data_IF_212995032353
#
_entry.id   IF_212995032353
#
_cell.length_a   1.000
_cell.length_b   1.000
_cell.length_c   1.000
_cell.angle_alpha   90.00
_cell.angle_beta   90.00
_cell.angle_gamma   90.00
#
_symmetry.space_group_name_H-M   'P 1'
#
loop_
_entity.id
_entity.type
_entity.pdbx_description
1 polymer ?
2 non-polymer ?
3 non-polymer ?
4 water ?
#
# COMPACT_ATOMS: atom_id res chain seq x y z
N UNK A 7 31.07 -3.06 2.09
CA UNK A 7 31.59 -3.34 3.42
C UNK A 7 32.36 -2.15 4.01
N UNK A 8 32.21 -0.96 3.40
CA UNK A 8 32.90 0.24 3.85
C UNK A 8 32.15 1.00 4.93
N UNK A 9 30.83 0.78 5.05
CA UNK A 9 30.01 1.45 6.03
C UNK A 9 29.72 0.60 7.26
N UNK A 10 30.13 -0.67 7.26
CA UNK A 10 29.69 -1.62 8.27
C UNK A 10 30.08 -1.23 9.69
N UNK A 11 31.01 -0.30 9.86
CA UNK A 11 31.24 0.22 11.17
C UNK A 11 30.48 1.47 11.50
N UNK A 12 29.65 1.98 10.59
CA UNK A 12 29.05 3.29 10.78
C UNK A 12 28.22 3.34 12.05
N UNK A 13 27.28 2.40 12.22
CA UNK A 13 26.45 2.43 13.42
C UNK A 13 27.25 2.10 14.68
N UNK A 14 28.31 1.29 14.59
CA UNK A 14 29.23 1.19 15.72
C UNK A 14 29.76 2.57 16.10
N UNK A 15 30.24 3.33 15.10
CA UNK A 15 30.88 4.62 15.35
C UNK A 15 29.90 5.61 15.96
N UNK A 16 28.64 5.60 15.51
CA UNK A 16 27.64 6.52 16.03
C UNK A 16 27.02 6.09 17.36
N UNK A 17 27.35 4.90 17.87
CA UNK A 17 26.73 4.42 19.08
C UNK A 17 25.37 3.82 18.85
N UNK A 18 25.07 3.47 17.62
CA UNK A 18 23.72 3.02 17.26
C UNK A 18 23.73 1.49 17.24
N UNK A 19 22.95 0.85 18.11
CA UNK A 19 22.94 -0.61 18.14
C UNK A 19 22.28 -1.16 16.89
N UNK A 20 22.44 -2.46 16.68
CA UNK A 20 21.82 -3.13 15.56
C UNK A 20 22.39 -4.52 15.34
N UNK A 21 21.81 -5.31 14.43
CA UNK A 21 22.38 -6.64 14.16
C UNK A 21 23.73 -6.52 13.44
N UNK A 22 24.70 -7.32 13.87
CA UNK A 22 26.04 -7.27 13.24
C UNK A 22 25.96 -7.58 11.74
N UNK A 23 26.49 -6.74 10.87
CA UNK A 23 26.44 -7.05 9.43
C UNK A 23 27.51 -8.07 9.07
N UNK A 24 27.32 -8.71 7.94
CA UNK A 24 28.19 -9.63 7.24
C UNK A 24 28.80 -8.92 6.05
N UNK A 25 30.07 -9.13 5.72
CA UNK A 25 30.65 -8.44 4.57
C UNK A 25 29.80 -8.71 3.33
N UNK A 26 29.63 -7.68 2.51
CA UNK A 26 28.88 -7.74 1.27
C UNK A 26 27.38 -7.92 1.48
N UNK A 27 26.98 -8.90 2.31
CA UNK A 27 25.56 -9.13 2.50
C UNK A 27 24.90 -8.10 3.42
N UNK A 28 25.65 -7.56 4.39
CA UNK A 28 25.02 -6.78 5.40
C UNK A 28 24.24 -7.69 6.30
N UNK A 29 22.96 -7.32 6.54
CA UNK A 29 22.03 -8.13 7.32
C UNK A 29 20.92 -8.75 6.48
N UNK A 30 21.07 -8.79 5.16
CA UNK A 30 19.95 -9.24 4.35
C UNK A 30 19.58 -10.69 4.63
N UNK A 31 20.51 -11.50 5.15
CA UNK A 31 20.10 -12.83 5.55
C UNK A 31 19.06 -12.81 6.66
N UNK A 32 19.06 -11.76 7.48
CA UNK A 32 18.05 -11.76 8.53
C UNK A 32 16.64 -11.72 7.98
N UNK A 33 16.47 -11.29 6.72
CA UNK A 33 15.18 -11.17 6.06
C UNK A 33 14.48 -12.50 5.83
N UNK A 34 15.08 -13.62 6.25
CA UNK A 34 14.50 -14.91 5.88
C UNK A 34 13.16 -15.13 6.54
N UNK A 35 12.86 -14.35 7.57
CA UNK A 35 11.58 -14.33 8.25
C UNK A 35 10.65 -13.25 7.72
N UNK A 36 10.98 -12.59 6.61
CA UNK A 36 10.19 -11.46 6.10
C UNK A 36 10.66 -10.11 6.63
N UNK A 37 10.56 -9.10 5.76
CA UNK A 37 10.79 -7.71 6.13
C UNK A 37 10.20 -7.37 7.48
N UNK A 38 8.92 -7.72 7.64
CA UNK A 38 8.14 -7.18 8.75
C UNK A 38 8.61 -7.76 10.07
N UNK A 39 8.88 -9.05 10.08
CA UNK A 39 9.33 -9.71 11.30
C UNK A 39 10.74 -9.27 11.71
N UNK A 40 11.65 -9.14 10.73
CA UNK A 40 12.93 -8.50 10.99
C UNK A 40 12.76 -7.18 11.75
N UNK A 41 11.99 -6.25 11.18
CA UNK A 41 11.66 -4.99 11.86
C UNK A 41 11.10 -5.18 13.26
N UNK A 42 10.21 -6.14 13.47
CA UNK A 42 9.66 -6.27 14.81
C UNK A 42 10.69 -6.83 15.77
N UNK A 43 11.44 -7.83 15.34
CA UNK A 43 12.47 -8.38 16.22
C UNK A 43 13.48 -7.30 16.59
N UNK A 44 13.91 -6.49 15.61
CA UNK A 44 14.89 -5.44 15.86
C UNK A 44 14.35 -4.43 16.87
N UNK A 45 13.11 -3.96 16.65
CA UNK A 45 12.50 -3.04 17.59
C UNK A 45 12.50 -3.66 18.98
N UNK A 46 12.18 -4.95 19.09
CA UNK A 46 12.12 -5.59 20.40
C UNK A 46 13.50 -5.59 21.09
N UNK A 47 14.57 -5.87 20.35
CA UNK A 47 15.82 -6.08 21.04
C UNK A 47 16.63 -4.80 21.19
N UNK A 48 16.55 -3.92 20.21
CA UNK A 48 17.38 -2.72 20.14
C UNK A 48 16.71 -1.45 20.63
N UNK A 49 15.39 -1.37 20.66
CA UNK A 49 14.76 -0.20 21.25
C UNK A 49 14.20 0.78 20.24
N UNK A 50 14.43 2.07 20.49
CA UNK A 50 13.75 3.12 19.74
C UNK A 50 14.40 3.37 18.39
N UNK A 51 15.71 3.14 18.31
CA UNK A 51 16.51 3.44 17.15
C UNK A 51 17.52 2.30 16.96
N UNK A 52 17.64 1.83 15.73
CA UNK A 52 18.66 0.84 15.41
C UNK A 52 19.03 1.02 13.95
N UNK A 53 20.16 0.40 13.59
CA UNK A 53 20.73 0.50 12.26
C UNK A 53 21.01 -0.89 11.73
N UNK A 54 21.03 -1.07 10.42
CA UNK A 54 21.35 -2.35 9.80
C UNK A 54 21.73 -2.03 8.36
N UNK A 55 22.15 -3.05 7.60
CA UNK A 55 22.65 -2.81 6.27
C UNK A 55 22.00 -3.75 5.26
N UNK A 56 21.48 -3.15 4.19
CA UNK A 56 20.96 -3.88 3.03
C UNK A 56 22.12 -3.96 2.05
N UNK A 57 22.83 -5.08 2.07
CA UNK A 57 24.08 -5.17 1.36
C UNK A 57 25.04 -4.16 1.97
N UNK A 58 25.35 -3.10 1.23
CA UNK A 58 26.21 -2.11 1.86
C UNK A 58 25.46 -0.86 2.27
N UNK A 59 24.17 -0.77 1.94
CA UNK A 59 23.39 0.43 2.23
C UNK A 59 23.02 0.53 3.70
N UNK A 60 23.65 1.40 4.47
CA UNK A 60 23.20 1.61 5.86
C UNK A 60 21.79 2.15 5.87
N UNK A 61 20.97 1.59 6.75
CA UNK A 61 19.59 1.99 6.95
C UNK A 61 19.41 2.29 8.44
N UNK A 62 18.87 3.45 8.76
CA UNK A 62 18.63 3.84 10.14
C UNK A 62 17.15 3.79 10.44
N UNK A 63 16.76 3.04 11.46
CA UNK A 63 15.35 2.88 11.79
C UNK A 63 14.96 3.75 12.99
N UNK A 64 13.91 4.54 12.86
CA UNK A 64 13.48 5.43 13.93
C UNK A 64 12.02 5.17 14.29
N UNK A 65 11.71 5.23 15.60
CA UNK A 65 10.38 4.95 16.11
C UNK A 65 9.84 6.04 17.02
N UNK A 66 10.61 7.06 17.30
CA UNK A 66 10.10 8.19 18.08
C UNK A 66 9.23 9.06 17.19
N UNK A 67 7.95 9.28 17.56
CA UNK A 67 7.06 10.15 16.77
C UNK A 67 7.61 11.52 16.43
N UNK A 68 8.27 12.19 17.38
CA UNK A 68 8.80 13.51 17.07
C UNK A 68 9.79 13.43 15.93
N UNK A 69 10.64 12.39 15.93
CA UNK A 69 11.70 12.33 14.97
C UNK A 69 11.15 11.91 13.62
N UNK A 70 10.14 11.04 13.63
CA UNK A 70 9.41 10.68 12.43
C UNK A 70 8.81 11.92 11.78
N UNK A 71 8.09 12.72 12.58
CA UNK A 71 7.55 14.01 12.11
C UNK A 71 8.66 14.90 11.56
N UNK A 72 9.81 14.97 12.22
CA UNK A 72 10.89 15.78 11.68
C UNK A 72 11.34 15.26 10.32
N UNK A 73 11.26 13.97 10.11
CA UNK A 73 11.77 13.38 8.89
C UNK A 73 10.75 13.43 7.77
N UNK A 74 9.51 13.06 8.06
CA UNK A 74 8.52 13.09 7.00
C UNK A 74 8.03 14.50 6.70
N UNK A 75 7.97 15.37 7.70
CA UNK A 75 7.27 16.64 7.57
C UNK A 75 8.22 17.82 7.61
N UNK A 76 8.91 18.04 8.74
CA UNK A 76 9.66 19.28 8.93
C UNK A 76 10.80 19.37 7.92
N UNK A 77 11.68 18.38 7.88
CA UNK A 77 12.91 18.45 7.12
C UNK A 77 12.85 17.67 5.82
N UNK A 78 11.65 17.66 5.21
CA UNK A 78 11.43 16.87 4.01
C UNK A 78 12.10 17.51 2.79
N UNK A 79 11.66 18.71 2.42
CA UNK A 79 12.19 19.38 1.23
C UNK A 79 13.68 19.62 1.34
N UNK A 80 14.19 19.78 2.58
CA UNK A 80 15.57 20.16 2.85
C UNK A 80 16.50 18.96 2.93
N UNK A 81 16.10 17.90 3.62
CA UNK A 81 16.97 16.78 3.93
C UNK A 81 16.41 15.47 3.42
N UNK A 82 15.14 15.21 3.71
CA UNK A 82 14.58 13.89 3.50
C UNK A 82 13.61 13.90 2.31
N UNK A 83 14.14 14.21 1.13
CA UNK A 83 13.29 14.51 -0.02
C UNK A 83 12.92 13.26 -0.81
N UNK A 84 13.79 12.27 -0.89
CA UNK A 84 13.64 11.14 -1.80
C UNK A 84 13.69 9.82 -1.06
N UNK A 85 13.15 8.79 -1.71
CA UNK A 85 13.23 7.43 -1.21
C UNK A 85 14.53 6.79 -1.69
N UNK A 86 14.78 5.57 -1.20
CA UNK A 86 16.05 4.88 -1.53
C UNK A 86 16.22 4.76 -3.03
N UNK A 87 17.42 5.05 -3.57
CA UNK A 87 17.67 4.85 -4.99
C UNK A 87 17.49 3.36 -5.31
N UNK A 88 16.72 3.04 -6.34
CA UNK A 88 16.43 1.62 -6.66
C UNK A 88 17.31 1.15 -7.82
N UNK A 89 17.18 -0.12 -8.19
CA UNK A 89 18.04 -0.68 -9.27
C UNK A 89 17.60 -0.24 -10.64
N UNK A 90 17.74 -1.07 -11.69
CA UNK A 90 17.41 -0.65 -13.05
C UNK A 90 16.01 -0.04 -13.01
N UNK A 91 15.90 1.22 -13.41
CA UNK A 91 14.59 1.93 -13.38
C UNK A 91 14.28 2.43 -14.80
N UNK A 92 15.31 2.81 -15.55
CA UNK A 92 15.10 3.26 -16.91
C UNK A 92 14.25 4.53 -16.95
N UNK A 93 13.43 4.62 -18.01
CA UNK A 93 12.52 5.76 -18.16
C UNK A 93 11.62 5.91 -16.93
N UNK A 94 11.33 4.80 -16.24
CA UNK A 94 10.52 4.83 -15.04
C UNK A 94 11.09 5.74 -13.97
N UNK A 95 12.30 6.28 -14.18
CA UNK A 95 12.82 7.31 -13.30
C UNK A 95 11.87 8.51 -13.23
N UNK A 96 11.08 8.74 -14.28
CA UNK A 96 10.14 9.84 -14.30
C UNK A 96 8.89 9.59 -13.46
N UNK A 97 8.79 8.44 -12.79
CA UNK A 97 7.62 8.17 -11.97
C UNK A 97 7.61 9.06 -10.73
N UNK A 98 6.41 9.47 -10.32
CA UNK A 98 6.29 10.39 -9.20
C UNK A 98 6.85 9.77 -7.93
N UNK A 99 6.72 8.46 -7.77
CA UNK A 99 7.24 7.81 -6.59
C UNK A 99 8.71 7.46 -6.72
N UNK A 100 9.34 7.81 -7.84
CA UNK A 100 10.76 7.51 -8.05
C UNK A 100 11.54 8.82 -8.24
N UNK A 101 10.89 9.82 -8.82
CA UNK A 101 11.53 11.10 -9.07
C UNK A 101 12.09 11.68 -7.78
N UNK A 102 13.15 12.47 -7.91
CA UNK A 102 13.83 12.96 -6.68
C UNK A 102 13.97 14.48 -6.73
N UNK A 103 13.74 15.14 -5.59
CA UNK A 103 13.87 16.61 -5.52
C UNK A 103 13.03 17.23 -6.63
N UNK A 104 13.65 18.01 -7.52
CA UNK A 104 12.92 18.59 -8.67
C UNK A 104 12.35 17.48 -9.53
N UNK A 105 11.47 17.83 -10.49
CA UNK A 105 10.80 16.79 -11.33
C UNK A 105 9.72 16.18 -10.42
N UNK A 106 10.11 15.65 -9.26
CA UNK A 106 9.08 15.15 -8.33
C UNK A 106 8.12 16.31 -8.04
N UNK A 107 8.62 17.35 -7.39
CA UNK A 107 7.78 18.55 -7.12
C UNK A 107 6.92 18.82 -8.34
N UNK A 108 7.54 18.92 -9.51
CA UNK A 108 6.77 19.15 -10.75
C UNK A 108 5.65 18.13 -10.92
N UNK A 109 6.00 16.85 -10.99
CA UNK A 109 4.99 15.78 -11.12
C UNK A 109 4.01 15.97 -9.97
N UNK A 110 4.50 16.03 -8.74
CA UNK A 110 3.56 16.12 -7.63
C UNK A 110 2.55 17.24 -7.86
N UNK A 111 3.04 18.44 -8.20
CA UNK A 111 2.12 19.53 -8.47
C UNK A 111 1.27 19.25 -9.69
N UNK A 112 1.89 18.75 -10.77
CA UNK A 112 1.15 18.43 -11.97
C UNK A 112 0.08 17.35 -11.76
N UNK A 113 0.08 16.68 -10.60
CA UNK A 113 -0.87 15.60 -10.36
C UNK A 113 -1.75 15.82 -9.14
N UNK A 114 -1.34 16.66 -8.20
CA UNK A 114 -2.16 16.92 -7.01
C UNK A 114 -3.61 17.28 -7.35
N UNK A 115 -3.91 18.07 -8.39
CA UNK A 115 -5.32 18.33 -8.72
C UNK A 115 -6.06 17.09 -9.17
N UNK A 116 -5.39 16.18 -9.87
CA UNK A 116 -6.04 14.97 -10.35
C UNK A 116 -6.57 14.12 -9.20
N UNK A 117 -6.14 14.39 -7.97
CA UNK A 117 -6.61 13.69 -6.80
C UNK A 117 -7.24 14.66 -5.81
N UNK A 118 -7.92 15.68 -6.31
CA UNK A 118 -8.63 16.57 -5.40
C UNK A 118 -9.99 15.98 -5.11
N UNK A 119 -10.51 16.32 -3.92
CA UNK A 119 -11.86 15.91 -3.56
C UNK A 119 -12.85 16.16 -4.69
N UNK A 120 -12.59 17.17 -5.53
CA UNK A 120 -13.52 17.50 -6.60
C UNK A 120 -13.63 16.40 -7.64
N UNK A 121 -12.49 15.95 -8.16
CA UNK A 121 -12.54 14.91 -9.19
C UNK A 121 -13.12 13.61 -8.64
N UNK A 122 -12.89 13.35 -7.35
CA UNK A 122 -13.35 12.10 -6.77
C UNK A 122 -14.87 12.02 -6.81
N UNK A 123 -15.53 13.08 -6.34
CA UNK A 123 -16.97 13.18 -6.47
C UNK A 123 -17.41 13.01 -7.92
N UNK A 124 -16.62 13.51 -8.88
CA UNK A 124 -16.92 13.29 -10.28
C UNK A 124 -16.72 11.84 -10.68
N UNK A 125 -15.78 11.14 -10.03
CA UNK A 125 -15.51 9.75 -10.36
C UNK A 125 -16.39 8.78 -9.57
N UNK A 126 -17.02 9.22 -8.47
CA UNK A 126 -17.82 8.30 -7.68
C UNK A 126 -18.96 7.68 -8.50
N UNK A 127 -19.74 8.43 -9.27
CA UNK A 127 -20.72 7.78 -10.14
C UNK A 127 -20.11 6.75 -11.06
N UNK A 128 -18.92 7.01 -11.60
CA UNK A 128 -18.28 6.11 -12.56
C UNK A 128 -17.92 4.79 -11.90
N UNK A 129 -17.13 4.84 -10.82
CA UNK A 129 -16.64 3.63 -10.18
C UNK A 129 -17.76 2.85 -9.51
N UNK A 130 -18.87 3.52 -9.15
CA UNK A 130 -19.99 2.79 -8.57
C UNK A 130 -20.55 1.77 -9.55
N UNK A 131 -20.41 2.03 -10.86
CA UNK A 131 -20.95 1.12 -11.87
C UNK A 131 -20.24 -0.23 -11.86
N UNK A 132 -18.97 -0.28 -11.45
CA UNK A 132 -18.28 -1.56 -11.35
C UNK A 132 -18.54 -2.25 -10.03
N UNK A 133 -19.09 -1.54 -9.05
CA UNK A 133 -19.63 -2.21 -7.89
C UNK A 133 -20.74 -3.19 -8.25
N UNK A 134 -21.63 -2.77 -9.15
CA UNK A 134 -22.74 -3.64 -9.54
C UNK A 134 -22.25 -4.85 -10.33
N UNK A 135 -21.40 -4.62 -11.34
CA UNK A 135 -20.70 -5.71 -12.01
C UNK A 135 -20.08 -6.65 -10.99
N UNK A 136 -19.48 -6.07 -9.94
CA UNK A 136 -18.91 -6.89 -8.88
C UNK A 136 -19.98 -7.69 -8.15
N UNK A 137 -21.10 -7.04 -7.80
CA UNK A 137 -22.18 -7.75 -7.13
C UNK A 137 -22.66 -8.93 -7.97
N UNK A 138 -22.88 -8.68 -9.27
CA UNK A 138 -23.39 -9.74 -10.16
C UNK A 138 -22.39 -10.88 -10.29
N UNK A 139 -21.11 -10.55 -10.54
CA UNK A 139 -20.07 -11.57 -10.60
C UNK A 139 -19.96 -12.29 -9.26
N UNK A 140 -20.23 -11.58 -8.18
CA UNK A 140 -20.30 -12.22 -6.87
C UNK A 140 -21.47 -13.17 -6.78
N UNK A 141 -22.68 -12.67 -7.11
CA UNK A 141 -23.87 -13.49 -7.10
C UNK A 141 -23.72 -14.73 -7.95
N UNK A 142 -22.88 -14.68 -8.98
CA UNK A 142 -22.60 -15.87 -9.80
C UNK A 142 -21.87 -16.93 -9.00
N UNK A 143 -20.66 -16.62 -8.50
CA UNK A 143 -19.92 -17.60 -7.71
C UNK A 143 -20.67 -17.99 -6.44
N UNK A 144 -21.47 -17.06 -5.91
CA UNK A 144 -22.25 -17.33 -4.71
C UNK A 144 -23.27 -18.43 -4.94
N UNK A 145 -24.10 -18.27 -5.98
CA UNK A 145 -25.16 -19.23 -6.28
C UNK A 145 -24.62 -20.64 -6.48
N UNK A 146 -23.39 -20.76 -7.03
CA UNK A 146 -22.78 -22.07 -7.15
C UNK A 146 -22.65 -22.74 -5.79
N UNK A 147 -22.45 -21.95 -4.74
CA UNK A 147 -22.14 -22.47 -3.43
C UNK A 147 -20.67 -22.74 -3.18
N UNK A 148 -19.80 -22.60 -4.22
CA UNK A 148 -18.42 -22.93 -3.92
C UNK A 148 -17.69 -21.71 -3.37
N UNK A 149 -16.75 -21.95 -2.44
CA UNK A 149 -15.91 -20.87 -1.90
C UNK A 149 -15.39 -19.91 -2.96
N UNK A 150 -15.18 -18.64 -2.59
CA UNK A 150 -14.77 -17.59 -3.52
C UNK A 150 -13.36 -17.13 -3.15
N UNK A 151 -12.53 -16.94 -4.17
CA UNK A 151 -11.18 -16.42 -4.02
C UNK A 151 -11.28 -14.93 -4.21
N UNK A 152 -11.26 -14.20 -3.08
CA UNK A 152 -11.55 -12.78 -3.08
C UNK A 152 -10.60 -12.00 -3.97
N UNK A 153 -9.33 -12.42 -4.05
CA UNK A 153 -8.38 -11.69 -4.88
C UNK A 153 -8.82 -11.66 -6.34
N UNK A 154 -9.48 -12.72 -6.82
CA UNK A 154 -9.84 -12.77 -8.23
C UNK A 154 -10.98 -11.80 -8.55
N UNK A 155 -12.04 -11.81 -7.75
CA UNK A 155 -13.16 -10.92 -8.01
C UNK A 155 -12.77 -9.48 -7.71
N UNK A 156 -12.17 -9.25 -6.53
CA UNK A 156 -11.71 -7.90 -6.17
C UNK A 156 -10.68 -7.39 -7.17
N UNK A 157 -9.75 -8.27 -7.57
CA UNK A 157 -8.79 -7.88 -8.58
C UNK A 157 -9.46 -7.42 -9.87
N UNK A 158 -10.41 -8.21 -10.35
CA UNK A 158 -11.19 -7.78 -11.52
C UNK A 158 -11.85 -6.43 -11.29
N UNK A 159 -12.45 -6.25 -10.11
CA UNK A 159 -13.05 -4.97 -9.78
C UNK A 159 -12.01 -3.86 -9.79
N UNK A 160 -10.96 -4.01 -8.98
CA UNK A 160 -9.90 -3.00 -8.90
C UNK A 160 -9.37 -2.65 -10.29
N UNK A 161 -9.09 -3.68 -11.10
CA UNK A 161 -8.63 -3.44 -12.45
C UNK A 161 -9.68 -2.67 -13.25
N UNK A 162 -10.95 -3.06 -13.11
CA UNK A 162 -12.01 -2.37 -13.83
C UNK A 162 -12.07 -0.90 -13.44
N UNK A 163 -11.89 -0.60 -12.15
CA UNK A 163 -12.02 0.77 -11.69
C UNK A 163 -10.82 1.61 -12.15
N UNK A 164 -9.61 1.06 -12.01
CA UNK A 164 -8.43 1.86 -12.32
C UNK A 164 -8.35 2.14 -13.81
N UNK A 165 -8.75 1.18 -14.64
CA UNK A 165 -8.73 1.39 -16.07
C UNK A 165 -9.71 2.49 -16.48
N UNK A 166 -10.90 2.53 -15.87
CA UNK A 166 -11.88 3.54 -16.24
C UNK A 166 -11.52 4.90 -15.65
N UNK A 167 -11.00 4.92 -14.43
CA UNK A 167 -10.62 6.18 -13.82
C UNK A 167 -9.40 6.79 -14.49
N UNK A 168 -8.51 5.97 -15.04
CA UNK A 168 -7.27 6.47 -15.60
C UNK A 168 -7.32 6.64 -17.11
N UNK A 169 -8.23 5.97 -17.80
CA UNK A 169 -8.34 6.10 -19.26
C UNK A 169 -9.77 6.15 -19.77
N UNK A 170 -10.75 5.68 -19.01
CA UNK A 170 -12.11 5.59 -19.51
C UNK A 170 -12.44 4.29 -20.22
N UNK A 171 -11.49 3.36 -20.31
CA UNK A 171 -11.71 2.08 -20.97
C UNK A 171 -12.54 1.20 -20.03
N UNK A 172 -13.81 1.01 -20.37
CA UNK A 172 -14.73 0.27 -19.51
C UNK A 172 -14.76 -1.19 -19.95
N UNK A 173 -14.21 -2.07 -19.11
CA UNK A 173 -14.11 -3.50 -19.43
C UNK A 173 -14.61 -4.31 -18.24
N UNK A 174 -14.98 -5.55 -18.51
CA UNK A 174 -15.43 -6.50 -17.48
C UNK A 174 -14.34 -7.57 -17.35
N UNK A 175 -13.29 -7.24 -16.59
CA UNK A 175 -12.07 -8.05 -16.56
C UNK A 175 -12.34 -9.50 -16.20
N UNK A 176 -13.16 -9.72 -15.18
CA UNK A 176 -13.45 -11.09 -14.76
C UNK A 176 -14.15 -11.86 -15.87
N UNK A 177 -15.09 -11.23 -16.56
CA UNK A 177 -15.81 -11.86 -17.65
C UNK A 177 -15.17 -11.62 -19.01
N UNK A 178 -14.15 -10.76 -19.08
CA UNK A 178 -13.37 -10.56 -20.30
C UNK A 178 -11.90 -10.79 -19.96
N UNK A 179 -11.51 -12.03 -19.65
CA UNK A 179 -10.11 -12.29 -19.29
C UNK A 179 -9.12 -11.82 -20.34
N UNK A 180 -9.59 -11.51 -21.55
CA UNK A 180 -8.77 -10.95 -22.61
C UNK A 180 -9.18 -9.49 -22.85
N UNK A 183 -6.16 -4.82 -23.03
CA UNK A 183 -5.91 -4.13 -21.77
C UNK A 183 -5.92 -5.09 -20.59
N UNK A 184 -6.82 -6.09 -20.66
CA UNK A 184 -6.96 -7.04 -19.55
C UNK A 184 -5.66 -7.75 -19.29
N UNK A 185 -5.12 -8.41 -20.31
CA UNK A 185 -3.81 -9.07 -20.21
C UNK A 185 -2.74 -8.08 -19.79
N UNK A 186 -2.48 -7.09 -20.65
CA UNK A 186 -1.45 -6.08 -20.46
C UNK A 186 -1.28 -5.63 -19.02
N UNK A 187 -2.39 -5.32 -18.35
CA UNK A 187 -2.32 -4.95 -16.94
C UNK A 187 -2.09 -6.20 -16.10
N UNK A 188 -2.96 -7.19 -16.28
CA UNK A 188 -2.82 -8.45 -15.51
C UNK A 188 -1.35 -8.87 -15.59
N UNK A 189 -0.68 -8.51 -16.69
CA UNK A 189 0.73 -8.90 -16.88
C UNK A 189 1.33 -8.21 -15.65
N UNK A 190 1.73 -9.00 -14.65
CA UNK A 190 2.28 -8.43 -13.39
C UNK A 190 2.78 -9.62 -12.55
N UNK A 196 9.60 -13.64 -7.23
CA UNK A 196 9.70 -13.15 -5.84
C UNK A 196 10.95 -12.27 -5.70
N UNK A 197 11.90 -12.68 -4.85
CA UNK A 197 13.10 -11.84 -4.59
C UNK A 197 14.31 -12.70 -4.99
N UNK A 198 14.65 -12.81 -6.28
CA UNK A 198 15.84 -13.55 -6.70
C UNK A 198 16.95 -12.60 -7.16
N UNK A 199 16.77 -11.93 -8.30
CA UNK A 199 17.77 -10.96 -8.82
C UNK A 199 17.78 -9.78 -7.85
N UNK A 200 16.61 -9.41 -7.34
CA UNK A 200 16.53 -8.23 -6.45
C UNK A 200 17.61 -8.34 -5.37
N UNK A 201 17.60 -9.44 -4.62
CA UNK A 201 18.63 -9.64 -3.58
C UNK A 201 20.00 -9.32 -4.19
N UNK A 202 20.30 -9.92 -5.33
CA UNK A 202 21.61 -9.70 -5.94
C UNK A 202 21.86 -8.21 -6.18
N UNK A 203 20.85 -7.50 -6.69
CA UNK A 203 21.01 -6.09 -6.98
C UNK A 203 21.30 -5.30 -5.71
N UNK A 204 20.83 -5.81 -4.57
CA UNK A 204 21.16 -5.18 -3.31
C UNK A 204 22.61 -5.40 -2.94
N UNK A 205 23.05 -6.65 -2.94
CA UNK A 205 24.43 -6.98 -2.61
C UNK A 205 25.37 -6.46 -3.68
N UNK A 206 24.89 -6.37 -4.92
CA UNK A 206 25.68 -5.88 -6.05
C UNK A 206 25.03 -4.65 -6.66
N UNK A 207 24.89 -3.56 -5.89
CA UNK A 207 24.34 -2.34 -6.49
C UNK A 207 25.20 -1.83 -7.64
N UNK A 208 26.48 -2.18 -7.68
CA UNK A 208 27.40 -1.78 -8.73
C UNK A 208 27.07 -2.37 -10.09
N UNK A 209 26.15 -3.32 -10.16
CA UNK A 209 25.73 -3.86 -11.45
C UNK A 209 24.46 -3.20 -11.99
N UNK A 210 23.79 -2.39 -11.17
CA UNK A 210 22.64 -1.64 -11.68
C UNK A 210 22.98 -0.82 -12.92
N UNK A 211 24.03 0.01 -12.92
CA UNK A 211 24.31 0.80 -14.14
C UNK A 211 24.52 -0.06 -15.36
N UNK A 212 25.12 -1.24 -15.18
CA UNK A 212 25.19 -2.22 -16.28
C UNK A 212 23.80 -2.57 -16.75
N UNK A 213 22.95 -3.00 -15.81
CA UNK A 213 21.59 -3.38 -16.16
C UNK A 213 20.90 -2.24 -16.87
N UNK A 214 21.17 -0.95 -16.50
CA UNK A 214 20.52 0.21 -17.09
C UNK A 214 20.88 0.35 -18.57
N UNK A 215 22.17 0.24 -18.90
CA UNK A 215 22.63 0.49 -20.27
C UNK A 215 22.17 -0.59 -21.22
N UNK A 216 21.76 -1.75 -20.70
CA UNK A 216 21.25 -2.83 -21.56
C UNK A 216 19.78 -2.67 -21.90
N UNK A 217 19.13 -1.59 -21.46
CA UNK A 217 17.73 -1.32 -21.74
C UNK A 217 16.80 -2.44 -21.27
N UNK A 218 17.27 -3.20 -20.28
CA UNK A 218 16.45 -4.33 -19.75
C UNK A 218 15.87 -3.92 -18.39
N UNK A 219 15.01 -2.90 -18.37
CA UNK A 219 14.41 -2.51 -17.10
C UNK A 219 13.52 -3.63 -16.57
N UNK A 220 13.17 -3.52 -15.28
CA UNK A 220 12.52 -4.60 -14.57
C UNK A 220 11.23 -5.02 -15.26
N UNK A 221 10.47 -4.05 -15.76
CA UNK A 221 9.23 -4.36 -16.45
C UNK A 221 9.54 -5.01 -17.80
N UNK A 222 8.72 -5.76 -18.36
CA UNK A 222 8.70 -6.14 -19.77
C UNK A 222 8.24 -4.83 -20.41
N UNK A 223 9.12 -4.15 -21.14
CA UNK A 223 8.82 -2.83 -21.65
C UNK A 223 8.37 -3.10 -23.08
N UNK A 224 7.34 -3.93 -23.25
CA UNK A 224 6.67 -4.11 -24.52
C UNK A 224 5.21 -3.72 -24.39
N UNK A 225 4.58 -4.01 -23.26
CA UNK A 225 3.31 -3.39 -22.95
C UNK A 225 3.46 -1.89 -22.76
N UNK A 226 4.67 -1.42 -22.42
CA UNK A 226 4.91 0.01 -22.32
C UNK A 226 4.69 0.70 -23.66
N UNK A 227 5.15 0.09 -24.75
CA UNK A 227 4.76 0.58 -26.07
C UNK A 227 3.25 0.51 -26.23
N UNK A 228 2.65 -0.61 -25.80
CA UNK A 228 1.20 -0.76 -25.90
C UNK A 228 0.48 0.40 -25.23
N UNK A 229 1.01 0.88 -24.10
CA UNK A 229 0.33 1.95 -23.36
C UNK A 229 0.24 3.22 -24.18
N UNK A 230 1.38 3.73 -24.66
CA UNK A 230 1.32 4.89 -25.55
C UNK A 230 0.63 4.53 -26.87
N UNK A 231 0.76 3.28 -27.32
CA UNK A 231 -0.03 2.83 -28.46
C UNK A 231 -1.52 2.83 -28.14
N UNK A 232 -1.89 2.77 -26.85
CA UNK A 232 -3.27 2.90 -26.42
C UNK A 232 -3.59 4.24 -25.75
N UNK A 233 -2.60 5.10 -25.58
CA UNK A 233 -2.84 6.50 -25.17
C UNK A 233 -3.28 7.23 -26.43
N UNK A 234 -4.60 7.35 -26.62
CA UNK A 234 -5.16 7.90 -27.85
C UNK A 234 -5.30 9.40 -27.72
N UNK A 235 -4.79 10.13 -28.71
CA UNK A 235 -5.02 11.56 -28.84
C UNK A 235 -4.73 12.02 -30.26
N UNK A 250 -11.81 11.43 -16.04
CA UNK A 250 -10.84 10.39 -15.71
C UNK A 250 -9.46 11.00 -15.50
N UNK A 251 -8.54 10.18 -14.97
CA UNK A 251 -7.18 10.67 -14.68
C UNK A 251 -6.47 11.18 -15.94
N UNK A 252 -6.75 10.57 -17.10
CA UNK A 252 -6.07 10.98 -18.32
C UNK A 252 -6.56 12.33 -18.81
N UNK A 253 -7.89 12.49 -18.90
CA UNK A 253 -8.44 13.76 -19.38
C UNK A 253 -8.10 14.92 -18.47
N UNK A 254 -7.75 14.65 -17.21
CA UNK A 254 -7.35 15.71 -16.30
C UNK A 254 -5.92 16.18 -16.54
N UNK A 255 -5.32 15.81 -17.68
CA UNK A 255 -3.97 16.26 -18.02
C UNK A 255 -4.01 17.29 -19.15
N UNK A 272 6.42 13.32 -23.20
CA UNK A 272 5.47 12.54 -23.99
C UNK A 272 5.40 11.11 -23.46
N UNK A 273 6.58 10.54 -23.19
CA UNK A 273 6.63 9.18 -22.66
C UNK A 273 6.46 9.16 -21.15
N UNK A 274 6.94 10.20 -20.47
CA UNK A 274 6.85 10.26 -19.02
C UNK A 274 5.40 10.34 -18.55
N UNK A 275 4.52 10.86 -19.39
CA UNK A 275 3.10 10.88 -19.06
C UNK A 275 2.63 9.48 -18.70
N UNK A 276 3.01 8.50 -19.50
CA UNK A 276 2.55 7.14 -19.25
C UNK A 276 3.25 6.55 -18.03
N UNK A 277 4.48 7.00 -17.74
CA UNK A 277 5.19 6.46 -16.58
C UNK A 277 4.43 6.72 -15.28
N UNK A 278 3.69 7.82 -15.20
CA UNK A 278 2.88 8.05 -14.01
C UNK A 278 1.70 7.09 -13.96
N UNK A 279 1.08 6.82 -15.11
CA UNK A 279 -0.10 5.95 -15.14
C UNK A 279 0.28 4.52 -14.83
N UNK A 280 1.49 4.11 -15.19
CA UNK A 280 1.96 2.79 -14.79
C UNK A 280 1.94 2.66 -13.27
N UNK A 281 2.35 3.71 -12.57
CA UNK A 281 2.31 3.71 -11.10
C UNK A 281 0.86 3.66 -10.60
N UNK A 282 -0.06 4.35 -11.28
CA UNK A 282 -1.45 4.38 -10.82
C UNK A 282 -2.10 3.00 -10.91
N UNK A 283 -1.80 2.26 -11.97
CA UNK A 283 -2.39 0.93 -12.12
C UNK A 283 -1.92 0.00 -11.01
N UNK A 284 -0.62 0.01 -10.70
CA UNK A 284 -0.13 -0.82 -9.60
C UNK A 284 -0.88 -0.50 -8.32
N UNK A 285 -0.97 0.78 -7.99
CA UNK A 285 -1.72 1.21 -6.82
C UNK A 285 -3.16 0.73 -6.92
N UNK A 286 -3.87 1.14 -7.98
CA UNK A 286 -5.30 0.87 -8.07
C UNK A 286 -5.63 -0.60 -8.07
N UNK A 287 -4.71 -1.43 -8.55
CA UNK A 287 -4.97 -2.87 -8.69
C UNK A 287 -4.55 -3.63 -7.43
N UNK A 288 -3.23 -3.75 -7.20
CA UNK A 288 -2.74 -4.65 -6.16
C UNK A 288 -3.13 -4.14 -4.77
N UNK A 289 -2.67 -2.95 -4.41
CA UNK A 289 -2.88 -2.47 -3.05
C UNK A 289 -4.36 -2.47 -2.70
N UNK A 290 -5.21 -1.95 -3.61
CA UNK A 290 -6.65 -1.91 -3.35
C UNK A 290 -7.21 -3.31 -3.17
N UNK A 291 -6.96 -4.21 -4.12
CA UNK A 291 -7.52 -5.54 -4.01
C UNK A 291 -6.96 -6.28 -2.80
N UNK A 292 -5.68 -6.07 -2.49
CA UNK A 292 -5.09 -6.72 -1.31
C UNK A 292 -5.78 -6.22 -0.05
N UNK A 293 -5.84 -4.91 0.14
CA UNK A 293 -6.50 -4.38 1.32
C UNK A 293 -7.94 -4.87 1.40
N UNK A 294 -8.63 -4.94 0.25
CA UNK A 294 -9.99 -5.46 0.26
C UNK A 294 -10.03 -6.89 0.79
N UNK A 295 -9.07 -7.72 0.38
CA UNK A 295 -9.02 -9.08 0.89
C UNK A 295 -8.73 -9.13 2.39
N UNK A 296 -7.80 -8.30 2.88
CA UNK A 296 -7.55 -8.23 4.33
C UNK A 296 -8.83 -7.87 5.10
N UNK A 297 -9.55 -6.84 4.63
CA UNK A 297 -10.75 -6.38 5.33
C UNK A 297 -11.80 -7.48 5.40
N UNK A 298 -12.09 -8.11 4.25
CA UNK A 298 -13.08 -9.19 4.22
C UNK A 298 -12.65 -10.36 5.10
N UNK A 299 -11.35 -10.68 5.10
CA UNK A 299 -10.84 -11.66 6.06
C UNK A 299 -11.22 -11.28 7.47
N UNK A 300 -10.88 -10.06 7.88
CA UNK A 300 -11.26 -9.60 9.21
C UNK A 300 -12.77 -9.65 9.41
N UNK A 301 -13.55 -9.23 8.41
CA UNK A 301 -14.99 -9.23 8.61
C UNK A 301 -15.49 -10.65 8.77
N UNK A 302 -15.00 -11.58 7.94
CA UNK A 302 -15.50 -12.95 8.04
C UNK A 302 -15.10 -13.58 9.37
N UNK A 303 -13.93 -13.21 9.91
CA UNK A 303 -13.54 -13.78 11.19
C UNK A 303 -14.12 -13.05 12.39
N UNK A 304 -14.76 -11.89 12.22
CA UNK A 304 -15.36 -11.20 13.34
C UNK A 304 -16.80 -10.90 12.99
N UNK A 305 -17.68 -11.92 13.02
CA UNK A 305 -19.08 -11.71 12.58
C UNK A 305 -19.73 -10.49 13.22
N UNK A 306 -19.54 -10.27 14.53
CA UNK A 306 -20.20 -9.12 15.16
C UNK A 306 -19.84 -7.82 14.46
N UNK A 307 -18.57 -7.67 14.08
CA UNK A 307 -18.11 -6.50 13.37
C UNK A 307 -18.76 -6.41 12.00
N UNK A 308 -18.83 -7.54 11.29
CA UNK A 308 -19.49 -7.54 9.97
C UNK A 308 -20.97 -7.18 10.10
N UNK A 309 -21.65 -7.70 11.12
CA UNK A 309 -23.07 -7.37 11.32
C UNK A 309 -23.25 -5.90 11.65
N UNK A 310 -22.41 -5.35 12.53
CA UNK A 310 -22.55 -3.95 12.92
C UNK A 310 -22.36 -3.03 11.72
N UNK A 311 -21.29 -3.26 10.96
CA UNK A 311 -21.07 -2.53 9.72
C UNK A 311 -22.28 -2.59 8.81
N UNK A 312 -22.79 -3.80 8.60
CA UNK A 312 -23.95 -3.95 7.72
C UNK A 312 -25.17 -3.23 8.30
N UNK A 313 -25.29 -3.17 9.63
CA UNK A 313 -26.37 -2.35 10.21
C UNK A 313 -26.14 -0.88 9.89
N UNK A 314 -24.88 -0.43 9.91
CA UNK A 314 -24.62 0.95 9.58
C UNK A 314 -24.94 1.24 8.11
N UNK A 315 -24.64 0.29 7.22
CA UNK A 315 -24.93 0.46 5.80
C UNK A 315 -26.44 0.41 5.51
N UNK A 316 -27.21 -0.35 6.30
CA UNK A 316 -28.65 -0.36 6.06
C UNK A 316 -29.34 0.84 6.71
N UNK A 317 -28.84 1.35 7.83
CA UNK A 317 -29.35 2.60 8.39
C UNK A 317 -29.14 3.75 7.40
N UNK A 318 -27.90 4.07 7.10
CA UNK A 318 -27.59 4.89 5.93
C UNK A 318 -28.11 4.09 4.71
N UNK A 319 -28.20 4.71 3.54
CA UNK A 319 -28.24 3.99 2.27
C UNK A 319 -29.32 2.90 2.26
N UNK A 320 -30.54 3.20 2.68
CA UNK A 320 -31.50 2.13 3.01
C UNK A 320 -32.09 1.45 1.78
N UNK A 321 -32.39 0.16 1.97
CA UNK A 321 -33.03 -0.68 0.95
C UNK A 321 -32.08 -0.97 -0.22
N UNK A 322 -30.83 -1.31 0.10
CA UNK A 322 -29.80 -1.51 -0.92
C UNK A 322 -29.72 -0.31 -1.85
N UNK A 323 -29.91 0.89 -1.29
CA UNK A 323 -29.78 2.09 -2.08
C UNK A 323 -28.33 2.25 -2.56
N UNK A 324 -28.13 2.97 -3.66
CA UNK A 324 -26.76 3.11 -4.22
C UNK A 324 -25.93 4.10 -3.42
N UNK A 325 -24.66 3.77 -3.18
CA UNK A 325 -23.79 4.67 -2.42
C UNK A 325 -23.35 5.86 -3.24
N UNK A 326 -23.26 7.02 -2.58
CA UNK A 326 -22.80 8.25 -3.20
C UNK A 326 -21.59 8.78 -2.47
N UNK A 327 -21.06 9.89 -2.97
CA UNK A 327 -19.90 10.52 -2.31
C UNK A 327 -20.28 10.99 -0.91
N UNK A 328 -21.42 11.66 -0.80
CA UNK A 328 -21.88 12.14 0.49
C UNK A 328 -22.19 10.99 1.43
N UNK A 329 -22.86 9.96 0.92
CA UNK A 329 -23.25 8.83 1.76
C UNK A 329 -22.03 8.16 2.40
N UNK A 330 -20.97 7.92 1.62
CA UNK A 330 -19.80 7.19 2.14
C UNK A 330 -19.24 7.88 3.37
N UNK A 331 -18.91 9.16 3.22
CA UNK A 331 -18.32 9.96 4.29
C UNK A 331 -19.23 10.02 5.52
N UNK A 332 -20.46 9.52 5.41
CA UNK A 332 -21.34 9.42 6.57
C UNK A 332 -21.16 8.17 7.44
N UNK A 333 -20.41 7.16 6.98
CA UNK A 333 -20.45 5.85 7.61
C UNK A 333 -19.24 5.70 8.52
N UNK A 334 -19.47 5.93 9.82
CA UNK A 334 -18.37 6.03 10.77
C UNK A 334 -17.74 4.68 11.02
N UNK A 335 -18.57 3.66 11.21
CA UNK A 335 -18.02 2.36 11.51
C UNK A 335 -17.24 1.80 10.33
N UNK A 336 -17.67 2.12 9.11
CA UNK A 336 -16.90 1.73 7.92
C UNK A 336 -15.51 2.34 7.95
N UNK A 337 -15.43 3.61 8.34
CA UNK A 337 -14.12 4.23 8.45
C UNK A 337 -13.27 3.55 9.53
N UNK A 338 -13.88 3.10 10.63
CA UNK A 338 -13.08 2.48 11.68
C UNK A 338 -12.59 1.10 11.24
N UNK A 339 -13.44 0.35 10.53
CA UNK A 339 -13.07 -0.97 10.04
C UNK A 339 -11.94 -0.88 9.03
N UNK A 340 -12.07 0.01 8.05
CA UNK A 340 -10.98 0.22 7.11
C UNK A 340 -9.70 0.62 7.85
N UNK A 341 -9.83 1.58 8.78
CA UNK A 341 -8.64 2.04 9.49
C UNK A 341 -7.98 0.94 10.33
N UNK A 342 -8.77 0.20 11.13
CA UNK A 342 -8.17 -0.92 11.86
C UNK A 342 -7.41 -1.85 10.93
N UNK A 343 -8.01 -2.21 9.80
CA UNK A 343 -7.37 -3.20 8.95
C UNK A 343 -6.05 -2.67 8.41
N UNK A 344 -6.03 -1.40 8.01
CA UNK A 344 -4.81 -0.74 7.61
C UNK A 344 -3.80 -0.65 8.76
N UNK A 345 -4.25 -0.62 10.01
CA UNK A 345 -3.28 -0.75 11.11
C UNK A 345 -2.64 -2.12 11.05
N UNK A 346 -3.45 -3.18 10.97
CA UNK A 346 -2.89 -4.52 10.99
C UNK A 346 -2.02 -4.76 9.76
N UNK A 347 -2.42 -4.23 8.62
CA UNK A 347 -1.80 -4.58 7.35
C UNK A 347 -1.53 -3.32 6.53
N UNK A 348 -0.50 -2.56 6.87
CA UNK A 348 -0.12 -1.44 6.02
C UNK A 348 0.76 -1.91 4.87
N UNK A 349 0.18 -1.96 3.68
CA UNK A 349 0.78 -2.66 2.54
C UNK A 349 2.12 -2.05 2.12
N UNK A 350 2.47 -0.88 2.61
CA UNK A 350 3.80 -0.37 2.34
C UNK A 350 4.80 -0.85 3.37
N UNK A 351 4.35 -1.26 4.57
CA UNK A 351 5.22 -1.94 5.54
C UNK A 351 6.27 -1.00 6.12
N UNK A 352 6.98 -0.27 5.26
CA UNK A 352 8.02 0.66 5.66
C UNK A 352 7.87 1.99 4.94
N UNK A 353 8.18 3.08 5.67
CA UNK A 353 8.41 4.39 5.09
C UNK A 353 9.90 4.64 5.03
N UNK A 354 10.37 5.31 3.97
CA UNK A 354 11.79 5.47 3.73
C UNK A 354 12.13 6.79 3.06
N UNK A 355 13.18 7.44 3.55
CA UNK A 355 13.71 8.68 2.99
C UNK A 355 15.22 8.63 3.06
N UNK A 356 15.87 9.16 2.02
CA UNK A 356 17.34 9.27 1.96
C UNK A 356 17.77 10.59 2.62
N UNK A 357 18.77 10.52 3.50
CA UNK A 357 19.38 11.72 4.07
C UNK A 357 20.29 12.38 3.05
N UNK A 358 19.93 13.58 2.60
CA UNK A 358 20.72 14.24 1.56
C UNK A 358 21.99 14.92 2.08
N UNK A 359 22.01 15.31 3.35
CA UNK A 359 23.20 15.99 3.88
C UNK A 359 23.34 15.65 5.35
N UNK A 360 24.58 15.72 5.83
CA UNK A 360 24.86 15.56 7.24
C UNK A 360 23.97 16.48 8.05
N UNK A 361 23.15 15.90 8.92
CA UNK A 361 22.23 16.66 9.75
C UNK A 361 22.14 16.01 11.12
N UNK A 362 21.52 16.74 12.05
CA UNK A 362 21.36 16.30 13.43
C UNK A 362 19.93 16.66 13.85
N UNK A 363 19.07 15.65 13.95
CA UNK A 363 17.66 15.86 14.22
C UNK A 363 17.33 15.24 15.56
N UNK A 364 16.57 15.98 16.37
CA UNK A 364 16.15 15.50 17.69
C UNK A 364 17.32 14.83 18.42
N UNK A 365 18.47 15.51 18.40
CA UNK A 365 19.62 15.04 19.13
C UNK A 365 20.34 13.81 18.62
N UNK A 366 20.24 13.47 17.34
CA UNK A 366 21.13 12.43 16.83
C UNK A 366 21.62 12.78 15.43
N UNK A 367 22.88 12.47 15.18
CA UNK A 367 23.51 12.84 13.92
C UNK A 367 23.25 11.76 12.88
N UNK A 368 22.68 12.19 11.75
CA UNK A 368 22.33 11.36 10.61
C UNK A 368 23.35 11.67 9.50
N UNK A 369 24.28 10.77 9.21
CA UNK A 369 25.24 11.05 8.14
C UNK A 369 24.58 11.00 6.78
N UNK A 370 25.15 11.76 5.85
CA UNK A 370 24.65 11.83 4.49
C UNK A 370 24.67 10.44 3.84
N UNK A 371 23.56 10.09 3.17
CA UNK A 371 23.47 8.85 2.41
C UNK A 371 22.82 7.70 3.13
N UNK A 372 22.66 7.79 4.45
CA UNK A 372 21.92 6.77 5.18
C UNK A 372 20.44 6.90 4.86
N UNK A 373 19.80 5.77 4.57
CA UNK A 373 18.36 5.69 4.42
C UNK A 373 17.73 5.67 5.81
N UNK A 374 16.74 6.52 6.04
CA UNK A 374 16.04 6.58 7.31
C UNK A 374 14.72 5.85 7.13
N UNK A 375 14.48 4.83 7.95
CA UNK A 375 13.37 3.93 7.72
C UNK A 375 12.40 4.08 8.87
N UNK A 376 11.11 4.29 8.55
CA UNK A 376 10.08 4.29 9.57
C UNK A 376 9.34 2.97 9.46
N UNK A 377 9.48 2.05 10.43
CA UNK A 377 8.91 0.70 10.30
C UNK A 377 7.45 0.65 10.71
N UNK A 378 6.62 1.20 9.82
CA UNK A 378 5.19 1.28 10.05
C UNK A 378 4.55 -0.01 10.54
N UNK A 379 4.88 -1.12 9.90
CA UNK A 379 4.27 -2.37 10.35
C UNK A 379 4.59 -2.62 11.82
N UNK A 380 5.87 -2.51 12.20
CA UNK A 380 6.27 -2.73 13.59
C UNK A 380 5.59 -1.74 14.52
N UNK A 381 5.58 -0.45 14.13
CA UNK A 381 4.92 0.61 14.90
C UNK A 381 3.41 0.36 15.07
N UNK A 382 2.72 -0.16 14.03
CA UNK A 382 1.29 -0.41 14.16
C UNK A 382 1.01 -1.51 15.19
N UNK A 383 2.00 -2.34 15.50
CA UNK A 383 1.78 -3.49 16.37
C UNK A 383 2.57 -3.39 17.67
N UNK A 384 2.94 -2.19 18.05
CA UNK A 384 3.78 -1.94 19.20
C UNK A 384 2.91 -1.75 20.44
N UNK A 385 3.07 -2.56 21.49
CA UNK A 385 2.23 -2.38 22.69
C UNK A 385 2.43 -1.04 23.40
N UNK A 386 3.49 -0.28 23.10
CA UNK A 386 3.64 1.04 23.71
C UNK A 386 2.49 1.94 23.31
N UNK A 387 2.03 1.82 22.08
CA UNK A 387 0.99 2.68 21.53
C UNK A 387 -0.34 2.00 21.33
N UNK A 388 -0.43 0.67 21.52
CA UNK A 388 -1.67 -0.05 21.20
C UNK A 388 -1.92 -1.11 22.26
N UNK A 389 -3.09 -1.07 22.89
CA UNK A 389 -3.53 -2.19 23.70
C UNK A 389 -3.87 -3.38 22.81
N UNK A 390 -3.44 -4.57 23.24
CA UNK A 390 -3.58 -5.83 22.49
C UNK A 390 -3.38 -5.57 21.00
N UNK A 391 -2.15 -5.30 20.58
CA UNK A 391 -1.92 -4.88 19.19
C UNK A 391 -2.26 -5.95 18.17
N UNK A 392 -2.22 -7.22 18.57
CA UNK A 392 -2.52 -8.26 17.61
C UNK A 392 -4.03 -8.49 17.42
N UNK A 393 -4.88 -7.86 18.23
CA UNK A 393 -6.33 -8.05 18.14
C UNK A 393 -6.97 -7.07 17.17
N UNK A 394 -7.86 -7.56 16.33
CA UNK A 394 -8.69 -6.69 15.50
C UNK A 394 -9.73 -6.02 16.39
N UNK A 395 -9.71 -4.69 16.47
CA UNK A 395 -10.57 -3.96 17.38
C UNK A 395 -10.93 -2.61 16.77
N UNK A 396 -11.94 -2.57 15.90
CA UNK A 396 -12.28 -1.31 15.24
C UNK A 396 -12.54 -0.19 16.23
N UNK A 397 -12.95 -0.53 17.46
CA UNK A 397 -13.25 0.51 18.43
C UNK A 397 -12.05 1.39 18.74
N UNK A 398 -10.81 0.92 18.48
CA UNK A 398 -9.65 1.79 18.64
C UNK A 398 -9.86 3.11 17.95
N UNK A 399 -10.61 3.10 16.85
CA UNK A 399 -10.67 4.31 16.02
C UNK A 399 -11.97 5.05 16.21
N UNK A 400 -12.72 4.75 17.26
CA UNK A 400 -13.97 5.46 17.52
C UNK A 400 -13.67 6.88 17.97
N UNK A 401 -14.58 7.78 17.61
CA UNK A 401 -14.42 9.21 17.86
C UNK A 401 -13.87 9.51 19.24
N UNK A 402 -14.28 8.73 20.25
CA UNK A 402 -13.69 8.84 21.58
C UNK A 402 -12.20 8.50 21.57
N UNK A 403 -11.84 7.34 21.01
CA UNK A 403 -10.49 6.80 21.17
C UNK A 403 -9.51 7.26 20.11
N UNK A 404 -10.01 7.72 18.95
CA UNK A 404 -9.13 8.15 17.87
C UNK A 404 -8.21 9.29 18.31
N UNK A 405 -8.63 10.10 19.28
CA UNK A 405 -7.80 11.22 19.76
C UNK A 405 -6.47 10.70 20.31
N UNK A 406 -6.53 9.72 21.20
CA UNK A 406 -5.34 9.15 21.81
C UNK A 406 -4.79 8.17 20.76
N UNK A 407 -4.30 8.68 19.64
CA UNK A 407 -3.67 7.87 18.60
C UNK A 407 -2.74 8.83 17.87
N UNK A 408 -1.47 8.50 17.82
CA UNK A 408 -0.43 9.42 17.35
C UNK A 408 -0.29 9.36 15.83
N UNK A 409 -0.42 10.49 15.12
CA UNK A 409 -0.42 10.44 13.65
C UNK A 409 0.93 10.11 13.04
N UNK A 410 1.99 10.07 13.83
CA UNK A 410 3.28 9.59 13.38
C UNK A 410 3.56 8.15 13.79
N UNK A 411 2.73 7.56 14.65
CA UNK A 411 2.81 6.15 14.95
C UNK A 411 1.97 5.35 13.98
N UNK A 412 0.85 5.91 13.53
CA UNK A 412 -0.07 5.22 12.64
C UNK A 412 0.07 5.87 11.27
N UNK A 413 0.79 5.24 10.35
CA UNK A 413 1.09 5.88 9.06
C UNK A 413 0.77 5.03 7.85
N UNK A 414 -0.45 4.46 7.77
CA UNK A 414 -0.80 3.63 6.59
C UNK A 414 -0.59 4.32 5.24
N UNK A 415 -0.68 5.64 5.16
CA UNK A 415 -0.51 6.35 3.89
C UNK A 415 0.70 7.28 3.92
N UNK A 416 1.67 7.01 4.80
CA UNK A 416 2.80 7.90 4.94
C UNK A 416 2.38 9.24 5.54
N UNK A 417 3.16 10.28 5.24
CA UNK A 417 2.97 11.55 5.94
C UNK A 417 3.83 12.62 5.26
N UNK A 418 3.60 13.86 5.69
CA UNK A 418 4.31 15.01 5.16
C UNK A 418 4.13 15.17 3.66
N UNK A 419 5.01 15.96 3.05
CA UNK A 419 4.83 16.30 1.62
C UNK A 419 4.74 15.09 0.71
N UNK A 420 5.37 13.98 1.05
CA UNK A 420 5.49 12.87 0.11
C UNK A 420 4.59 11.70 0.50
N UNK A 421 3.42 12.00 1.07
CA UNK A 421 2.51 10.93 1.47
C UNK A 421 1.73 10.41 0.26
N UNK A 422 0.82 9.47 0.49
CA UNK A 422 0.08 8.84 -0.60
C UNK A 422 -0.86 9.85 -1.23
N UNK A 423 -0.58 10.22 -2.48
CA UNK A 423 -1.41 11.19 -3.17
C UNK A 423 -2.77 10.60 -3.51
N UNK A 424 -2.91 9.28 -3.40
CA UNK A 424 -4.14 8.60 -3.78
C UNK A 424 -4.96 8.12 -2.61
N UNK A 425 -4.61 8.57 -1.41
CA UNK A 425 -5.26 8.07 -0.21
C UNK A 425 -6.78 8.26 -0.27
N UNK A 426 -7.24 9.47 -0.57
CA UNK A 426 -8.68 9.70 -0.60
C UNK A 426 -9.34 8.83 -1.68
N UNK A 427 -8.85 8.95 -2.91
CA UNK A 427 -9.32 8.07 -3.99
C UNK A 427 -9.39 6.61 -3.54
N UNK A 428 -8.32 6.11 -2.93
CA UNK A 428 -8.25 4.69 -2.58
C UNK A 428 -9.31 4.33 -1.54
N UNK A 429 -9.45 5.15 -0.51
CA UNK A 429 -10.41 4.88 0.56
C UNK A 429 -11.83 4.85 0.00
N UNK A 430 -12.19 5.88 -0.76
CA UNK A 430 -13.48 5.92 -1.42
C UNK A 430 -13.70 4.67 -2.27
N UNK A 431 -12.68 4.28 -3.04
CA UNK A 431 -12.82 3.13 -3.93
C UNK A 431 -13.10 1.87 -3.14
N UNK A 432 -12.38 1.70 -2.04
CA UNK A 432 -12.56 0.53 -1.18
C UNK A 432 -13.90 0.59 -0.48
N UNK A 433 -14.25 1.76 0.06
CA UNK A 433 -15.48 1.89 0.80
C UNK A 433 -16.66 1.61 -0.10
N UNK A 434 -16.64 2.16 -1.31
CA UNK A 434 -17.72 1.92 -2.26
C UNK A 434 -17.86 0.44 -2.53
N UNK A 435 -16.73 -0.23 -2.80
CA UNK A 435 -16.74 -1.68 -2.94
C UNK A 435 -17.37 -2.35 -1.73
N UNK A 436 -16.81 -2.08 -0.54
CA UNK A 436 -17.30 -2.69 0.69
C UNK A 436 -18.81 -2.53 0.84
N UNK A 437 -19.33 -1.34 0.56
CA UNK A 437 -20.75 -1.07 0.81
C UNK A 437 -21.62 -1.96 -0.07
N UNK A 438 -21.34 -1.95 -1.38
CA UNK A 438 -22.21 -2.68 -2.30
C UNK A 438 -22.18 -4.17 -2.04
N UNK A 439 -20.99 -4.70 -1.79
CA UNK A 439 -20.84 -6.11 -1.47
C UNK A 439 -21.56 -6.46 -0.17
N UNK A 440 -21.44 -5.62 0.85
CA UNK A 440 -22.07 -5.91 2.13
C UNK A 440 -23.57 -5.66 2.10
N UNK A 441 -24.04 -4.82 1.18
CA UNK A 441 -25.48 -4.66 1.00
C UNK A 441 -26.13 -5.95 0.50
N UNK A 442 -25.38 -6.80 -0.20
CA UNK A 442 -25.99 -7.97 -0.83
C UNK A 442 -25.54 -9.30 -0.27
N UNK A 443 -24.36 -9.37 0.34
CA UNK A 443 -23.79 -10.63 0.75
C UNK A 443 -23.28 -10.54 2.19
N UNK A 444 -23.23 -11.70 2.84
CA UNK A 444 -22.51 -11.94 4.08
C UNK A 444 -21.38 -12.93 3.81
N UNK A 445 -20.35 -12.90 4.68
CA UNK A 445 -19.10 -13.58 4.44
C UNK A 445 -18.68 -14.39 5.65
N UNK A 446 -18.30 -15.64 5.40
CA UNK A 446 -18.09 -16.65 6.43
C UNK A 446 -16.86 -17.47 6.10
N UNK A 447 -16.19 -17.99 7.13
CA UNK A 447 -15.04 -18.86 6.88
C UNK A 447 -15.44 -20.20 6.28
N UNK A 448 -14.55 -20.75 5.45
CA UNK A 448 -14.67 -22.13 5.00
C UNK A 448 -13.69 -23.02 5.76
N UNK A 449 -13.91 -24.33 5.64
CA UNK A 449 -12.85 -25.31 5.81
C UNK A 449 -11.58 -24.85 5.09
N UNK A 450 -11.73 -24.20 3.93
CA UNK A 450 -10.61 -23.75 3.11
C UNK A 450 -9.94 -22.46 3.61
N UNK A 451 -10.59 -21.68 4.47
CA UNK A 451 -10.01 -20.42 4.85
C UNK A 451 -8.85 -20.66 5.81
N UNK A 452 -7.74 -19.98 5.55
CA UNK A 452 -6.57 -20.03 6.42
C UNK A 452 -6.84 -19.15 7.64
N UNK A 453 -7.06 -19.78 8.78
CA UNK A 453 -7.22 -19.09 10.05
C UNK A 453 -6.21 -19.67 11.06
N UNK A 454 -5.42 -18.82 11.70
CA UNK A 454 -5.39 -17.37 11.49
C UNK A 454 -4.67 -17.17 10.20
N UNK A 455 -5.06 -16.18 9.41
CA UNK A 455 -4.30 -15.81 8.24
C UNK A 455 -2.81 -15.73 8.58
N UNK A 456 -1.97 -16.08 7.63
CA UNK A 456 -0.55 -15.84 7.75
C UNK A 456 -0.14 -14.90 6.62
N UNK A 457 0.82 -14.03 6.91
CA UNK A 457 1.34 -13.15 5.88
C UNK A 457 2.34 -13.90 5.00
N UNK A 458 2.33 -13.54 3.72
CA UNK A 458 3.30 -14.07 2.78
C UNK A 458 4.72 -13.73 3.20
N UNK A 459 5.63 -14.67 2.94
CA UNK A 459 7.03 -14.57 3.34
C UNK A 459 7.84 -13.66 2.44
N UNK A 460 7.37 -13.38 1.22
CA UNK A 460 8.13 -12.59 0.26
C UNK A 460 7.92 -11.15 0.64
N UNK A 461 8.26 -10.24 -0.27
CA UNK A 461 8.43 -8.83 0.01
C UNK A 461 7.19 -7.98 -0.19
N UNK A 462 6.03 -8.59 -0.43
CA UNK A 462 4.77 -7.88 -0.53
C UNK A 462 3.91 -8.19 0.67
N UNK A 463 3.16 -7.20 1.12
CA UNK A 463 2.19 -7.46 2.18
C UNK A 463 0.96 -8.08 1.53
N UNK A 464 0.81 -9.38 1.70
CA UNK A 464 -0.29 -10.13 1.12
C UNK A 464 -0.42 -11.44 1.88
N UNK A 465 -1.60 -12.06 1.85
CA UNK A 465 -1.76 -13.33 2.57
C UNK A 465 -0.83 -14.41 2.03
N UNK A 466 -0.43 -15.31 2.92
CA UNK A 466 0.27 -16.51 2.52
C UNK A 466 -0.61 -17.26 1.54
N UNK A 467 -1.76 -17.79 2.00
CA UNK A 467 -2.80 -18.40 1.17
C UNK A 467 -3.87 -17.36 0.83
N UNK A 468 -4.36 -17.35 -0.41
CA UNK A 468 -5.44 -16.42 -0.77
C UNK A 468 -6.62 -16.59 0.17
N UNK A 469 -7.24 -15.46 0.50
CA UNK A 469 -8.42 -15.50 1.34
C UNK A 469 -9.56 -16.14 0.56
N UNK A 470 -10.19 -17.14 1.15
CA UNK A 470 -11.30 -17.87 0.55
C UNK A 470 -12.41 -17.97 1.58
N UNK A 471 -13.59 -17.55 1.18
CA UNK A 471 -14.69 -17.38 2.12
C UNK A 471 -15.96 -17.90 1.49
N UNK A 472 -16.81 -18.48 2.33
CA UNK A 472 -18.19 -18.71 1.93
C UNK A 472 -18.92 -17.37 1.80
N UNK A 473 -19.67 -17.22 0.73
CA UNK A 473 -20.44 -16.01 0.43
C UNK A 473 -21.90 -16.38 0.36
N UNK A 474 -22.72 -15.80 1.23
CA UNK A 474 -24.16 -16.09 1.24
C UNK A 474 -24.95 -14.84 0.89
N UNK A 475 -25.92 -15.01 0.10
CA UNK A 475 -26.73 -13.87 -0.30
C UNK A 475 -27.66 -13.45 0.82
N UNK A 476 -27.72 -12.15 1.06
CA UNK A 476 -28.61 -11.67 2.10
C UNK A 476 -30.07 -11.81 1.73
N UNK A 477 -30.38 -11.90 0.43
CA UNK A 477 -31.78 -12.15 0.00
C UNK A 477 -31.99 -13.66 -0.27
X LIG B 1 2.71 6.59 -1.83
X LIG B 1 -0.16 3.74 0.86
X LIG B 1 -3.17 3.40 -2.89
X LIG B 1 -0.60 6.68 -5.37
X LIG B 1 2.20 5.83 -0.79
X LIG B 1 2.86 5.65 0.48
X LIG B 1 2.08 4.87 1.23
X LIG B 1 0.90 4.53 0.45
X LIG B 1 2.35 4.40 2.67
X LIG B 1 4.25 6.27 0.87
X LIG B 1 3.99 7.48 1.74
X LIG B 1 5.28 8.07 2.26
X LIG B 1 5.22 8.75 3.33
X LIG B 1 6.35 7.90 1.61
X LIG B 1 -1.22 3.40 0.07
X LIG B 1 -2.31 2.54 0.47
X LIG B 1 -3.17 2.45 -0.57
X LIG B 1 -2.60 3.24 -1.65
X LIG B 1 -2.42 1.91 1.88
X LIG B 1 -4.51 1.69 -0.74
X LIG B 1 -5.10 0.98 0.22
X LIG B 1 -2.81 4.34 -3.84
X LIG B 1 -3.61 4.78 -4.95
X LIG B 1 -2.91 5.69 -5.64
X LIG B 1 -1.62 5.85 -4.99
X LIG B 1 -5.03 4.24 -5.23
X LIG B 1 -3.29 6.49 -6.92
X LIG B 1 -4.34 6.21 -7.70
X LIG B 1 0.55 6.90 -4.65
X LIG B 1 1.69 7.67 -5.07
X LIG B 1 2.61 7.64 -4.10
X LIG B 1 2.07 6.85 -3.02
X LIG B 1 1.83 8.42 -6.41
X LIG B 1 3.99 8.35 -4.12
X LIG B 1 3.81 9.78 -3.64
X LIG B 1 5.05 10.60 -3.97
X LIG B 1 4.99 11.85 -3.79
X LIG B 1 6.06 9.99 -4.42
X LIG B 1 1.01 5.15 -0.79
X LIG B 1 -1.42 3.81 -1.22
X LIG B 1 -1.60 5.01 -3.89
X LIG B 1 0.81 6.40 -3.39
X LIG B 1 -0.34 5.16 -2.33
X LIG C 1 10.22 -1.08 -5.05
X LIG C 1 10.61 -3.25 -3.32
X LIG C 1 10.11 -2.40 -5.53
X LIG C 1 10.52 -0.87 -3.70
X LIG C 1 10.71 -1.95 -2.82
X LIG C 1 10.30 -3.49 -4.67
X LIG C 1 10.15 -4.82 -5.34
X LIG C 1 9.82 -7.13 -6.83
X LIG C 1 10.29 -6.08 -4.72
X LIG C 1 10.12 -7.25 -5.47
X LIG C 1 9.69 -5.85 -7.38
X LIG C 1 11.67 -2.58 -7.61
X LIG C 1 14.35 -1.95 -7.96
X LIG C 1 12.64 -3.38 -7.01
X LIG C 1 12.01 -1.45 -8.36
X LIG C 1 13.36 -1.15 -8.54
X LIG C 1 13.99 -3.07 -7.20
X LIG C 1 10.82 -0.73 -8.89
X LIG C 1 8.47 0.43 -9.75
X LIG C 1 10.87 0.43 -9.68
X LIG C 1 9.68 1.02 -10.12
X LIG C 1 8.49 -0.72 -8.95
X LIG C 1 8.18 -4.47 -11.69
X LIG C 1 9.97 -3.63 -10.30
X LIG C 1 7.87 -3.93 -9.37
X LIG C 1 7.34 -4.39 -10.58
X LIG C 1 9.51 -4.08 -11.55
X LIG C 1 7.08 -3.80 -8.13
X LIG C 1 5.81 -3.49 -5.71
X LIG C 1 5.72 -4.13 -8.03
X LIG C 1 5.08 -3.97 -6.81
X LIG C 1 7.17 -3.17 -5.89
X LIG C 1 5.14 -3.29 -4.35
X LIG C 1 4.28 -1.02 -5.00
X LIG C 1 3.49 0.28 -4.76
X LIG C 1 1.99 0.14 -5.04
X LIG C 1 1.49 1.44 -4.40
X LIG C 1 0.86 3.75 -4.50
X LIG C 1 1.28 2.59 -5.15
X LIG C 1 1.34 1.48 -3.01
X LIG C 1 0.91 2.67 -2.41
X LIG C 1 5.11 2.18 -5.16
X LIG C 1 5.55 2.79 -2.73
X LIG C 1 5.98 4.18 -3.25
X LIG C 1 4.24 2.93 -1.93
X LIG C 1 6.64 2.26 -1.78
X LIG C 1 10.63 0.39 -3.22
X LIG C 1 10.79 -4.28 -2.46
X LIG C 1 13.75 -0.08 -9.26
X LIG C 1 14.95 -3.85 -6.64
X LIG C 1 9.87 -4.75 -6.62
X LIG C 1 9.15 -3.56 -9.25
X LIG C 1 9.64 -1.24 -8.52
X LIG C 1 7.75 -3.32 -7.08
X LIG C 1 4.41 -2.18 -4.10
X LIG C 1 0.70 3.76 -3.17
X LIG C 1 4.06 1.28 -5.67
X LIG C 1 4.86 -1.00 -6.06
X LIG C 1 5.38 1.84 -3.79
X LIG C 1 5.65 3.02 -5.83
X LIG C 1 9.69 -2.93 -7.42
#
# INVERSE_FOLDING_TARGET
>A
MAYLYGTHSHGLFKKLGIPGPTPLPFLGNILSYHKGFCMFDMECHKKYGKVWGFYDGQQPVLAITDPDMIKTVLVKECYSVFTNRRPFGPVGFMKSAISIAEDEEWKRLRSLLSPTFTSGKLKEMVPIIAQYGDVLVRNLRREAETGKPVTLKDVFGAYSMDVITSTSFGVNIDSLNNPQDPFVENTKKLLRFDFLDPFFLSITVFPFLIPILEVLNICVFPREVTNFLRKSVKRMKESRLEDTQKHRVDFLQLMIDSQNSKETESHKALSDLELVAQSIIFIFAGYETTSSVLSFIMYELATHPDVQQKLQEEIDAVLPNKAPPTYDTVLQMEYLDMVVNETLRLFPIAMRLERVCKKDVEINGMFIPKGVVVMIPSYALHRDPKYWTEPEKFLPERFSKKNKDNIDPYIYTPFGSGPRNCIGMRFALMNMKLALIRVLQNFSFKPCKETQIPLKLSLGGLLQPEKPVVLKVESRDGTVSGAHHHH
>B hetero
1 HEM CHA CHB CHC CHD C1A C2A C3A C4A CMA CAA CBA CGA O1A O2A C1B C2B C3B C4B CMB CAB CBB C1C C2C C3C C4C CMC CAC CBC C1D C2D C3D C4D CMD CAD CBD CGD O1D O2D NA NB NC ND FE
>C hetero
1 X1I C01 C02 C03 C04 C05 C06 C09 C11 C13 C14 C15 C17 C18 C19 C20 C21 C22 C23 C26 C28 C29 C30 C31 C32 C33 C34 C35 C36 C37 C39 C40 C41 C42 C44 C45 C46 C47 C49 C50 C51 C52 C55 C57 C59 C60 C61 F08 F10 F24 F25 N12 N16 N27 N38 N43 N53 N54 O48 O56 O58 IR07
#
